data_IF_835270990455
#
_entry.id   IF_835270990455
#
_cell.length_a   1.000
_cell.length_b   1.000
_cell.length_c   1.000
_cell.angle_alpha   90.00
_cell.angle_beta   90.00
_cell.angle_gamma   90.00
#
_symmetry.space_group_name_H-M   'P 1'
#
loop_
_entity.id
_entity.type
_entity.pdbx_description
1 polymer ?
#
# COMPACT_ATOMS: atom_id res chain seq x y z
N UNK A 1 2.05 5.88 -5.24
CA UNK A 1 1.09 5.06 -6.31
C UNK A 1 1.16 6.41 -7.52
N UNK A 2 1.36 7.74 -7.36
CA UNK A 2 1.31 8.29 -8.23
C UNK A 2 2.44 8.45 -9.25
N UNK A 3 3.43 8.40 -8.99
CA UNK A 3 4.32 8.33 -9.87
C UNK A 3 4.30 6.45 -10.36
N UNK A 4 3.75 5.20 -10.06
CA UNK A 4 3.53 4.57 -10.44
C UNK A 4 2.29 4.37 -11.68
N UNK A 5 1.57 4.99 -11.48
CA UNK A 5 0.22 5.20 -12.25
C UNK A 5 1.04 6.32 -13.38
N UNK A 6 1.63 7.36 -13.09
CA UNK A 6 2.01 8.12 -14.53
C UNK A 6 3.14 7.00 -15.52
N UNK A 7 4.11 6.02 -14.64
CA UNK A 7 4.92 5.07 -15.13
C UNK A 7 4.07 4.72 -16.47
N UNK A 8 2.90 3.50 -15.93
CA UNK A 8 2.46 3.48 -16.65
C UNK A 8 0.94 3.70 -17.32
N UNK A 9 0.50 4.77 -17.25
CA UNK A 9 -0.26 6.01 -18.33
C UNK A 9 0.77 5.73 -19.62
N UNK A 10 1.84 6.23 -19.33
CA UNK A 10 3.35 6.33 -20.26
C UNK A 10 3.44 5.26 -21.05
N UNK A 11 3.75 4.04 -20.40
CA UNK A 11 3.78 2.58 -21.05
C UNK A 11 2.68 2.23 -21.66
N UNK A 12 1.70 2.81 -21.73
CA UNK A 12 0.31 2.49 -22.48
C UNK A 12 0.06 3.28 -23.57
N UNK A 13 0.39 4.98 -23.43
CA UNK A 13 0.42 5.58 -24.09
C UNK A 13 0.82 5.21 -25.67
N UNK A 14 -0.37 5.43 -26.83
CA UNK A 14 0.40 5.16 -28.00
C UNK A 14 1.16 6.44 -28.47
N UNK A 15 1.92 6.30 -29.64
CA UNK A 15 3.25 7.24 -30.19
C UNK A 15 2.40 8.29 -30.21
N UNK A 16 1.26 7.96 -31.47
CA UNK A 16 0.63 9.76 -31.86
C UNK A 16 0.46 10.77 -30.30
N UNK A 17 0.35 9.99 -29.29
CA UNK A 17 -0.18 10.62 -27.50
C UNK A 17 1.09 11.49 -26.99
N UNK A 18 1.69 10.69 -27.06
CA UNK A 18 3.25 10.86 -26.35
C UNK A 18 3.26 11.98 -26.22
N UNK A 19 3.62 13.22 -27.49
CA UNK A 19 4.09 14.46 -26.92
C UNK A 19 3.26 15.25 -25.66
N UNK A 20 1.70 15.22 -25.98
CA UNK A 20 0.43 16.02 -24.74
C UNK A 20 0.74 15.26 -23.37
N UNK A 21 1.02 13.94 -23.46
CA UNK A 21 1.82 12.86 -22.48
C UNK A 21 3.00 13.59 -21.69
N UNK A 22 3.38 13.70 -22.70
CA UNK A 22 5.02 14.23 -22.26
C UNK A 22 5.49 15.76 -21.48
N UNK A 23 4.39 16.54 -22.38
CA UNK A 23 4.15 17.83 -21.38
C UNK A 23 3.35 18.05 -20.50
N UNK A 24 2.68 16.94 -19.85
CA UNK A 24 2.12 16.51 -18.48
C UNK A 24 2.82 15.93 -17.83
N UNK A 25 3.60 15.34 -17.69
CA UNK A 25 4.95 14.87 -17.35
C UNK A 25 5.49 15.56 -17.00
N UNK A 26 6.19 16.38 -17.96
CA UNK A 26 6.94 17.37 -17.21
C UNK A 26 6.64 18.88 -16.23
N UNK A 27 5.12 18.96 -16.39
CA UNK A 27 4.30 19.74 -15.45
C UNK A 27 4.20 18.97 -13.94
N UNK A 28 4.35 17.94 -13.89
CA UNK A 28 4.19 16.75 -12.81
C UNK A 28 5.21 16.66 -12.02
N UNK A 29 5.84 16.16 -12.73
CA UNK A 29 7.14 15.96 -11.95
C UNK A 29 8.38 16.45 -11.11
N UNK A 30 8.19 17.85 -11.31
CA UNK A 30 9.13 18.57 -10.26
C UNK A 30 8.12 18.54 -8.89
N UNK A 31 6.70 18.18 -8.86
CA UNK A 31 5.53 18.30 -8.05
C UNK A 31 5.82 16.85 -7.48
N UNK A 32 6.12 16.08 -7.82
CA UNK A 32 6.44 14.71 -7.69
C UNK A 32 7.58 14.61 -6.66
N UNK A 33 8.53 14.94 -7.14
CA UNK A 33 9.73 15.03 -6.61
C UNK A 33 9.77 15.59 -5.47
N UNK A 34 9.15 16.88 -5.18
CA UNK A 34 9.11 17.57 -3.72
C UNK A 34 7.92 16.70 -2.89
N UNK A 35 7.33 16.11 -3.07
CA UNK A 35 6.55 15.03 -2.53
C UNK A 35 7.03 13.54 -1.35
N UNK A 36 7.47 13.58 -2.60
CA UNK A 36 8.72 12.73 -2.57
C UNK A 36 9.85 13.26 -1.52
N UNK A 37 10.48 14.53 -1.48
CA UNK A 37 11.38 14.72 -0.02
C UNK A 37 10.84 15.19 0.81
N UNK A 38 9.40 15.47 0.79
CA UNK A 38 8.96 15.38 1.88
C UNK A 38 8.52 13.99 2.77
N UNK A 39 8.00 12.88 1.96
CA UNK A 39 8.33 11.90 2.30
C UNK A 39 9.62 11.16 3.09
N UNK A 40 11.30 10.95 2.66
CA UNK A 40 12.03 10.41 2.53
C UNK A 40 12.87 12.07 3.67
N UNK A 41 12.33 12.59 4.18
CA UNK A 41 12.95 13.67 5.30
C UNK A 41 12.28 14.12 6.20
N UNK A 42 11.05 14.34 5.84
CA UNK A 42 10.38 14.78 7.26
C UNK A 42 9.62 13.83 8.03
N UNK A 43 9.26 12.63 6.96
CA UNK A 43 8.79 11.74 7.60
C UNK A 43 9.40 10.49 7.58
N UNK A 44 10.68 10.47 7.70
CA UNK A 44 11.97 10.00 7.87
C UNK A 44 12.90 11.00 8.33
N UNK A 45 12.93 11.68 9.69
CA UNK A 45 14.77 12.80 10.18
C UNK A 45 15.02 12.04 10.25
N UNK A 46 15.40 10.00 10.80
CA UNK A 46 16.84 9.64 11.34
C UNK A 46 17.14 9.21 9.74
N UNK A 47 16.88 9.50 8.68
CA UNK A 47 17.17 9.02 7.92
C UNK A 47 17.46 7.29 7.77
N UNK A 48 16.47 6.61 8.21
CA UNK A 48 16.32 5.15 8.39
C UNK A 48 15.99 4.59 7.27
N UNK A 49 15.34 5.37 6.05
CA UNK A 49 14.72 5.06 4.69
C UNK A 49 13.79 4.25 5.12
N UNK A 50 12.90 4.41 5.95
CA UNK A 50 11.04 3.87 6.40
C UNK A 50 10.54 4.79 6.60
N UNK A 51 9.52 5.23 5.96
CA UNK A 51 8.22 6.64 6.43
C UNK A 51 7.93 6.11 7.88
N UNK A 52 7.67 7.09 8.26
CA UNK A 52 6.97 7.25 9.62
C UNK A 52 5.26 8.00 9.30
N UNK A 53 4.14 6.56 9.48
CA UNK A 53 2.83 7.07 9.19
C UNK A 53 2.40 7.58 10.62
N UNK A 54 1.92 8.50 10.37
CA UNK A 54 1.36 9.40 12.10
C UNK A 54 -0.23 8.98 12.32
N UNK A 55 -1.07 8.55 11.65
CA UNK A 55 -2.36 8.15 11.62
C UNK A 55 -2.50 6.83 11.05
N UNK A 56 -3.16 6.18 11.34
CA UNK A 56 -4.07 5.22 10.68
C UNK A 56 -4.78 5.15 9.40
N UNK A 57 -5.57 6.40 9.03
CA UNK A 57 -5.79 6.80 7.95
C UNK A 57 -4.95 6.89 6.63
N UNK A 58 -3.52 7.15 6.66
CA UNK A 58 -2.59 7.25 6.48
C UNK A 58 -2.69 6.09 5.12
N UNK A 59 -3.37 4.99 4.93
CA UNK A 59 -3.48 4.10 4.18
C UNK A 59 -4.31 2.89 4.42
N UNK A 60 -4.28 2.60 5.85
CA UNK A 60 -5.02 0.87 6.11
C UNK A 60 -5.64 1.15 7.42
N UNK A 61 -6.48 2.32 7.58
CA UNK A 61 -7.27 2.86 8.78
C UNK A 61 -7.68 1.44 9.82
N UNK A 62 -7.62 0.57 9.98
CA UNK A 62 -8.48 -0.62 11.20
C UNK A 62 -7.27 -1.61 11.06
N UNK A 63 -6.33 -1.29 10.22
CA UNK A 63 -5.39 -2.88 10.19
C UNK A 63 -4.80 -3.35 11.26
N UNK A 64 -4.31 -4.30 11.95
CA UNK A 64 -4.17 -4.98 12.73
C UNK A 64 -2.70 -4.63 13.86
N UNK A 65 -2.01 -3.92 12.75
CA UNK A 65 -0.61 -3.63 12.81
C UNK A 65 -1.02 -2.47 13.90
N UNK A 66 -1.79 -1.29 13.90
CA UNK A 66 -1.99 -0.44 14.49
C UNK A 66 -2.77 -0.96 15.80
N UNK A 67 -3.09 -1.74 16.62
CA UNK A 67 -3.55 -2.14 17.07
C UNK A 67 -3.40 -1.97 18.76
N UNK A 68 -2.20 -2.41 19.12
CA UNK A 68 -1.13 -1.88 20.09
C UNK A 68 -0.90 -0.67 20.20
N UNK A 69 -0.77 0.39 19.13
CA UNK A 69 -0.22 1.44 19.03
C UNK A 69 -1.36 2.04 19.84
N UNK A 70 -2.80 1.90 18.88
CA UNK A 70 -4.12 2.18 19.46
C UNK A 70 -4.57 2.42 21.06
N UNK A 71 -3.86 1.06 21.27
CA UNK A 71 -4.27 1.00 22.82
C UNK A 71 -3.29 1.61 23.86
N UNK A 72 -2.34 1.70 23.20
CA UNK A 72 -2.12 3.44 24.16
C UNK A 72 -2.01 4.40 24.48
N UNK A 73 -3.21 4.93 23.72
CA UNK A 73 -3.63 5.95 23.74
C UNK A 73 -4.83 6.18 24.72
N UNK A 74 -5.13 6.94 25.63
CA UNK A 74 -5.44 7.34 26.49
C UNK A 74 -6.69 8.30 25.35
N UNK A 75 -7.23 7.97 24.94
CA UNK A 75 -8.19 9.39 24.28
C UNK A 75 -8.94 10.01 25.14
N UNK A 76 -9.10 11.08 25.43
CA UNK A 76 -10.27 11.70 25.92
C UNK A 76 -11.58 11.87 25.05
N UNK A 77 -12.74 11.58 25.61
CA UNK A 77 -13.58 11.51 24.83
C UNK A 77 -14.03 12.46 23.64
N UNK A 78 -13.91 12.30 22.39
CA UNK A 78 -14.21 13.02 21.42
C UNK A 78 -15.72 13.77 21.61
N UNK A 79 -15.43 14.92 21.10
CA UNK A 79 -16.76 15.85 21.48
C UNK A 79 -18.04 15.17 20.23
N UNK A 80 -19.38 15.51 20.36
CA UNK A 80 -20.00 14.55 19.03
C UNK A 80 -19.73 14.88 17.91
N UNK A 81 -19.55 13.74 16.87
CA UNK A 81 -19.50 13.78 15.90
C UNK A 81 -20.46 12.56 15.19
N UNK A 82 -20.75 12.65 13.88
CA UNK A 82 -21.70 11.71 12.94
C UNK A 82 -19.80 10.60 12.22
N UNK A 83 -20.38 9.62 12.14
CA UNK A 83 -19.50 8.90 11.17
C UNK A 83 -20.49 8.82 10.16
N UNK A 84 -19.96 9.09 8.89
CA UNK A 84 -20.24 9.62 7.70
C UNK A 84 -19.43 8.43 6.59
N UNK A 85 -18.51 7.12 7.20
CA UNK A 85 -18.02 6.41 6.96
C UNK A 85 -19.27 4.93 6.64
N UNK A 86 -19.83 4.47 7.83
CA UNK A 86 -20.96 4.19 7.80
C UNK A 86 -21.70 3.97 7.33
N UNK A 87 -22.49 4.95 6.73
CA UNK A 87 -23.73 5.35 5.95
C UNK A 87 -23.61 5.20 4.42
N UNK A 88 -21.89 5.08 4.36
CA UNK A 88 -21.70 5.00 2.87
C UNK A 88 -21.50 3.02 2.76
N UNK A 89 -21.61 2.12 3.29
CA UNK A 89 -21.49 0.68 3.56
C UNK A 89 -23.14 0.04 3.98
N UNK A 90 -23.43 -0.97 2.99
CA UNK A 90 -24.22 -2.04 3.24
C UNK A 90 -24.48 -2.51 5.31
N UNK A 91 -23.46 -2.35 5.68
CA UNK A 91 -23.05 -2.95 7.06
C UNK A 91 -22.15 -2.76 7.54
N UNK A 92 -22.24 -1.62 8.91
CA UNK A 92 -21.07 -0.65 9.56
C UNK A 92 -20.53 -1.78 10.49
N UNK A 93 -20.62 -2.96 10.40
CA UNK A 93 -19.64 -3.73 11.23
C UNK A 93 -18.73 -3.82 10.31
N UNK A 94 -18.33 -3.56 8.98
CA UNK A 94 -17.54 -3.75 7.83
C UNK A 94 -16.13 -2.11 7.86
N UNK A 95 -16.86 -1.34 8.82
CA UNK A 95 -16.27 -0.68 9.43
C UNK A 95 -15.25 -0.39 10.60
N UNK A 96 -14.02 0.60 10.61
CA UNK A 96 -13.47 0.46 11.96
C UNK A 96 -14.59 0.75 13.29
N UNK A 97 -14.75 -0.12 13.96
CA UNK A 97 -15.03 0.77 15.32
C UNK A 97 -15.28 2.19 15.98
N UNK A 98 -16.58 2.53 16.94
CA UNK A 98 -16.40 3.73 17.46
C UNK A 98 -15.22 3.81 18.56
N UNK A 99 -14.60 2.53 19.20
CA UNK A 99 -13.65 2.39 19.58
C UNK A 99 -12.11 3.27 18.99
N UNK A 100 -11.90 2.82 17.65
CA UNK A 100 -10.53 3.14 16.69
C UNK A 100 -11.14 4.44 16.23
N UNK A 101 -12.70 5.11 15.94
CA UNK A 101 -12.38 6.29 15.34
C UNK A 101 -12.69 7.22 16.48
N UNK A 102 -12.59 7.27 18.19
CA UNK A 102 -12.72 7.82 18.98
C UNK A 102 -11.17 8.23 18.99
N UNK A 103 -10.38 7.43 18.55
CA UNK A 103 -8.90 6.95 18.92
C UNK A 103 -8.37 8.46 17.61
N UNK A 104 -8.73 8.03 16.35
CA UNK A 104 -8.38 8.35 15.37
C UNK A 104 -8.78 10.24 15.39
N UNK A 105 -9.94 10.91 15.67
CA UNK A 105 -10.34 11.82 15.97
C UNK A 105 -9.45 12.78 16.89
N UNK A 106 -9.35 11.71 18.11
CA UNK A 106 -8.18 12.18 19.06
C UNK A 106 -6.63 12.68 18.37
N UNK A 107 -5.75 11.85 17.59
CA UNK A 107 -4.74 12.18 16.95
C UNK A 107 -4.75 12.95 15.73
N UNK A 108 -5.98 13.54 15.24
CA UNK A 108 -6.03 14.58 14.61
C UNK A 108 -6.48 15.81 14.91
N UNK A 109 -6.50 15.48 16.23
CA UNK A 109 -6.52 16.82 17.23
C UNK A 109 -5.31 17.18 17.88
N UNK A 110 -4.65 16.16 18.02
CA UNK A 110 -3.13 16.63 18.45
C UNK A 110 -2.08 17.32 17.40
N UNK A 111 -2.43 16.41 16.20
CA UNK A 111 -1.70 16.82 14.88
C UNK A 111 -2.30 18.52 14.76
N UNK A 112 -3.90 18.74 14.68
CA UNK A 112 -4.12 20.16 14.86
C UNK A 112 -3.33 21.01 15.94
N UNK A 113 -3.14 20.11 16.90
CA UNK A 113 -2.43 21.29 18.22
C UNK A 113 -1.15 21.10 18.01
N UNK A 114 -0.70 20.86 17.67
CA UNK A 114 0.86 20.55 16.78
C UNK A 114 1.09 21.46 15.61
N UNK A 115 -0.05 21.65 14.98
CA UNK A 115 0.22 22.43 13.81
C UNK A 115 0.58 21.71 12.67
N UNK A 116 0.61 20.54 12.77
CA UNK A 116 1.23 19.41 11.70
C UNK A 116 2.75 19.88 11.52
N UNK A 117 3.37 20.40 12.82
CA UNK A 117 4.89 20.49 12.65
C UNK A 117 5.42 19.22 12.93
N UNK A 118 6.32 18.64 11.82
CA UNK A 118 7.02 17.26 11.56
C UNK A 118 7.62 16.76 12.52
N UNK A 119 8.42 18.18 13.66
CA UNK A 119 9.15 17.85 14.47
C UNK A 119 9.09 17.88 15.68
N UNK A 120 7.56 18.45 15.98
CA UNK A 120 6.88 18.35 17.15
C UNK A 120 6.27 17.08 17.70
N UNK A 121 5.98 16.91 15.91
CA UNK A 121 4.92 15.35 15.69
C UNK A 121 6.08 14.14 15.93
N UNK A 122 7.53 13.95 15.56
CA UNK A 122 7.96 13.32 15.66
C UNK A 122 8.73 12.74 17.01
N UNK A 123 8.69 14.33 18.38
CA UNK A 123 9.00 14.21 19.99
C UNK A 123 8.18 13.63 20.52
N UNK A 124 6.57 14.35 20.43
CA UNK A 124 5.72 14.05 21.28
C UNK A 124 4.33 13.40 20.84
N UNK A 125 4.50 13.16 19.47
CA UNK A 125 2.91 12.26 18.61
C UNK A 125 2.95 10.97 19.53
N UNK A 126 1.81 10.28 20.07
CA UNK A 126 2.03 8.71 20.19
C UNK A 126 1.46 7.76 19.85
N UNK A 127 1.56 7.92 18.12
CA UNK A 127 1.03 7.01 17.45
C UNK A 127 2.29 7.23 16.32
N UNK A 128 3.16 6.79 16.17
CA UNK A 128 4.74 6.47 14.88
C UNK A 128 4.93 5.30 14.88
N UNK A 129 4.66 5.27 13.57
CA UNK A 129 4.73 3.73 13.19
C UNK A 129 5.79 3.84 11.74
N UNK A 130 6.92 3.30 11.76
CA UNK A 130 7.74 3.18 10.12
C UNK A 130 7.03 1.89 9.41
N UNK A 131 6.36 2.24 8.46
CA UNK A 131 5.54 1.30 7.83
C UNK A 131 6.30 0.95 6.37
N UNK A 132 6.23 -0.28 6.67
CA UNK A 132 6.70 -1.19 5.72
C UNK A 132 6.29 -1.29 4.11
N UNK A 133 4.78 -1.47 4.27
CA UNK A 133 4.37 -1.07 2.86
C UNK A 133 4.20 0.05 2.62
N UNK A 134 3.81 1.22 3.44
CA UNK A 134 4.43 2.75 2.41
C UNK A 134 5.63 2.80 1.84
N UNK A 135 6.70 2.50 2.83
CA UNK A 135 8.07 2.80 2.13
C UNK A 135 8.36 1.92 0.85
N UNK A 136 7.54 0.65 0.89
CA UNK A 136 8.21 -0.12 -0.12
C UNK A 136 7.24 0.61 -1.17
N UNK A 137 5.92 1.22 -1.51
CA UNK A 137 5.68 1.92 -2.59
C UNK A 137 6.10 3.08 -3.08
N UNK A 138 6.82 3.90 -1.79
CA UNK A 138 7.66 4.74 -2.22
C UNK A 138 9.04 4.51 -2.81
N UNK A 139 9.40 3.18 -2.63
CA UNK A 139 10.75 2.29 -3.33
C UNK A 139 10.41 2.52 -4.47
N UNK A 140 9.51 1.96 -4.86
CA UNK A 140 8.68 1.11 -6.08
C UNK A 140 8.21 2.71 -6.63
N UNK A 141 7.94 3.68 -6.31
CA UNK A 141 7.59 5.19 -6.82
C UNK A 141 8.92 5.72 -7.06
N UNK A 142 10.07 5.68 -6.06
CA UNK A 142 11.65 6.38 -6.80
C UNK A 142 12.05 5.81 -8.12
N UNK A 143 11.96 4.68 -8.04
CA UNK A 143 11.95 3.81 -9.42
C UNK A 143 11.32 4.32 -10.91
N UNK A 144 10.13 4.29 -10.28
CA UNK A 144 9.42 4.81 -11.43
C UNK A 144 9.37 6.46 -11.65
N UNK A 145 9.92 7.41 -10.83
CA UNK A 145 10.54 8.57 -11.10
C UNK A 145 11.81 8.56 -12.12
N UNK A 146 12.89 7.65 -11.94
CA UNK A 146 14.35 7.41 -12.11
C UNK A 146 13.91 7.18 -13.77
N UNK A 147 12.99 6.26 -14.04
CA UNK A 147 12.28 5.22 -15.23
C UNK A 147 11.90 6.70 -16.43
N UNK A 148 10.88 7.66 -15.72
CA UNK A 148 10.08 8.82 -16.02
C UNK A 148 11.21 9.99 -16.45
N UNK A 149 12.42 9.88 -15.71
CA UNK A 149 13.40 11.15 -15.75
C UNK A 149 13.68 11.88 -17.24
N UNK A 150 14.14 10.58 -18.27
CA UNK A 150 14.48 11.01 -19.40
C UNK A 150 13.39 11.86 -20.02
N UNK A 151 12.16 11.25 -19.93
CA UNK A 151 10.87 11.91 -20.73
C UNK A 151 10.33 13.20 -20.24
N UNK A 152 10.57 13.25 -18.50
CA UNK A 152 10.32 14.33 -17.95
C UNK A 152 11.31 15.32 -18.01
N UNK A 153 12.36 15.67 -18.48
CA UNK A 153 13.68 16.25 -18.45
C UNK A 153 14.05 16.65 -17.07
N UNK A 154 14.35 15.55 -16.34
CA UNK A 154 14.66 15.86 -15.26
C UNK A 154 15.88 16.47 -14.94
N UNK A 155 16.62 17.40 -13.70
CA UNK A 155 17.75 17.57 -13.65
C UNK A 155 18.49 16.74 -12.81
N UNK A 156 19.86 16.80 -13.22
CA UNK A 156 20.61 15.58 -12.20
C UNK A 156 20.83 15.76 -10.99
N UNK A 157 20.38 16.25 -10.56
CA UNK A 157 19.91 16.78 -9.12
C UNK A 157 18.89 16.10 -8.47
N UNK A 158 17.96 16.42 -9.17
CA UNK A 158 16.99 15.43 -8.72
C UNK A 158 16.75 13.70 -8.88
N UNK A 159 17.54 13.75 -9.67
CA UNK A 159 18.17 12.25 -10.35
C UNK A 159 18.85 11.24 -8.83
N UNK A 160 20.11 12.36 -8.80
CA UNK A 160 20.77 12.08 -7.80
C UNK A 160 20.02 12.09 -6.66
N UNK A 161 19.20 12.77 -6.11
CA UNK A 161 18.42 12.77 -5.12
C UNK A 161 17.50 11.48 -4.90
N UNK A 162 16.45 11.10 -5.81
CA UNK A 162 16.19 10.26 -6.17
C UNK A 162 16.78 9.49 -5.76
N UNK A 163 17.85 8.36 -6.84
CA UNK A 163 18.57 7.21 -6.53
C UNK A 163 19.15 7.79 -4.76
N UNK A 164 19.60 8.28 -4.31
CA UNK A 164 20.06 8.32 -2.75
C UNK A 164 18.87 8.05 -2.10
N UNK A 165 17.53 8.27 -1.98
CA UNK A 165 16.11 8.22 -1.18
C UNK A 165 16.10 6.56 -1.54
N UNK A 166 16.35 5.99 -2.61
CA UNK A 166 16.00 5.01 -3.83
C UNK A 166 16.48 3.97 -2.75
N UNK A 167 17.93 4.05 -2.48
CA UNK A 167 19.25 3.11 -1.89
C UNK A 167 19.10 3.07 -0.75
N UNK A 168 18.81 4.56 0.35
CA UNK A 168 18.10 4.05 1.35
C UNK A 168 16.98 3.44 2.06
N UNK A 169 15.69 3.62 0.90
CA UNK A 169 14.70 2.88 1.23
C UNK A 169 15.00 1.40 1.28
N UNK A 170 15.60 1.05 0.30
CA UNK A 170 16.29 -0.55 0.17
C UNK A 170 16.85 -1.13 1.09
N UNK A 171 17.97 -0.08 1.92
CA UNK A 171 18.53 -0.67 2.95
C UNK A 171 17.44 -0.93 3.85
N UNK A 172 16.58 0.30 4.60
CA UNK A 172 15.57 0.48 5.26
C UNK A 172 14.74 -0.78 5.47
N UNK A 173 14.38 -1.30 4.44
CA UNK A 173 13.35 -2.41 3.79
C UNK A 173 14.15 -3.71 4.32
N UNK A 174 15.66 -3.83 3.57
CA UNK A 174 16.36 -5.29 3.78
C UNK A 174 16.30 -5.39 5.77
N UNK A 175 16.74 -4.35 6.92
CA UNK A 175 16.53 -4.54 7.98
C UNK A 175 15.80 -4.92 8.52
N UNK A 176 14.21 -4.21 8.36
CA UNK A 176 13.32 -4.99 8.58
C UNK A 176 12.47 -6.11 8.03
N UNK A 177 13.64 -6.94 7.46
CA UNK A 177 13.14 -8.31 7.23
C UNK A 177 13.51 -9.66 7.82
N UNK A 178 12.60 -10.04 8.79
CA UNK A 178 12.39 -10.65 9.72
C UNK A 178 12.45 -12.53 8.68
N UNK A 179 13.98 -12.99 8.91
CA UNK A 179 14.10 -14.03 8.46
C UNK A 179 12.99 -15.58 9.07
N UNK A 180 12.72 -15.53 10.47
CA UNK A 180 12.06 -16.44 11.16
C UNK A 180 10.48 -16.64 10.34
N UNK A 181 9.75 -15.53 9.96
CA UNK A 181 8.39 -15.17 8.97
C UNK A 181 8.58 -14.84 7.93
N UNK A 182 9.83 -14.56 7.15
CA UNK A 182 9.69 -14.59 5.72
C UNK A 182 8.75 -12.96 5.31
N UNK A 183 8.77 -12.46 6.25
CA UNK A 183 7.83 -10.91 6.05
C UNK A 183 8.70 -9.65 7.10
N UNK A 184 8.75 -8.62 6.44
CA UNK A 184 9.15 -7.58 6.90
C UNK A 184 7.99 -7.31 7.52
N UNK A 185 8.84 -6.33 8.72
CA UNK A 185 7.99 -6.29 10.24
C UNK A 185 7.89 -4.58 10.35
N UNK A 186 6.39 -4.00 10.34
CA UNK A 186 6.53 -2.61 10.89
C UNK A 186 7.23 -2.59 12.47
N UNK A 187 7.77 -1.03 12.32
CA UNK A 187 8.58 -0.54 13.54
C UNK A 187 7.94 0.38 14.81
N UNK A 188 7.28 0.02 15.65
CA UNK A 188 6.70 1.12 16.30
C UNK A 188 7.67 1.85 16.86
N UNK A 189 7.67 2.95 16.87
CA UNK A 189 8.49 4.09 17.12
C UNK A 189 8.88 4.68 18.53
N UNK A 190 7.67 4.72 19.48
CA UNK A 190 7.68 4.71 20.88
C UNK A 190 7.66 3.53 21.55
N UNK A 191 7.41 2.32 21.23
CA UNK A 191 8.11 1.49 22.10
C UNK A 191 9.36 0.79 21.38
N UNK A 192 10.00 1.00 20.54
CA UNK A 192 11.42 0.58 19.72
C UNK A 192 11.25 -0.78 19.33
N UNK A 193 9.85 -1.55 19.33
CA UNK A 193 9.51 -2.66 18.93
C UNK A 193 9.07 -2.98 17.46
N UNK A 194 9.67 -4.20 16.83
CA UNK A 194 8.60 -4.78 15.60
C UNK A 194 7.21 -5.38 15.44
N UNK A 195 6.20 -4.62 14.78
CA UNK A 195 5.54 -4.98 15.00
C UNK A 195 4.96 -6.75 14.06
N UNK A 196 4.89 -7.81 15.16
CA UNK A 196 5.14 -9.48 14.30
C UNK A 196 3.55 -9.85 13.75
N UNK A 197 3.01 -9.40 13.17
CA UNK A 197 1.66 -9.66 12.43
C UNK A 197 1.73 -10.06 10.65
N UNK A 198 1.05 -11.46 10.51
CA UNK A 198 1.02 -11.96 9.03
C UNK A 198 0.06 -10.67 8.38
N UNK A 199 0.26 -9.72 7.76
CA UNK A 199 -0.75 -8.92 6.74
C UNK A 199 0.00 -8.88 5.58
N UNK A 200 -0.23 -8.41 4.60
CA UNK A 200 0.14 -8.26 3.08
C UNK A 200 1.55 -7.28 2.61
N UNK A 201 1.37 -6.22 4.24
CA UNK A 201 2.34 -5.62 4.40
C UNK A 201 3.70 -5.96 4.78
N UNK A 202 4.21 -7.08 5.28
CA UNK A 202 5.18 -8.03 5.21
C UNK A 202 5.82 -8.46 3.77
N UNK A 203 5.19 -8.34 2.79
CA UNK A 203 5.66 -8.64 1.32
C UNK A 203 6.06 -7.37 0.97
N UNK A 204 6.42 -6.19 1.71
CA UNK A 204 7.21 -5.05 1.48
C UNK A 204 8.30 -5.38 0.29
N UNK A 205 9.27 -5.91 0.69
CA UNK A 205 10.11 -6.18 -0.26
C UNK A 205 10.02 -6.81 -1.60
N UNK A 206 8.38 -7.62 -2.07
CA UNK A 206 8.00 -7.78 -3.20
C UNK A 206 7.52 -6.73 -4.15
N UNK A 207 6.36 -5.54 -3.60
CA UNK A 207 6.14 -4.65 -3.81
C UNK A 207 6.85 -3.26 -4.07
N UNK A 208 8.30 -3.34 -3.49
CA UNK A 208 9.57 -2.40 -3.83
C UNK A 208 10.22 -2.92 -4.88
N UNK A 209 10.21 -4.40 -5.50
CA UNK A 209 11.34 -5.14 -6.38
C UNK A 209 12.50 -4.85 -5.81
N UNK A 210 12.67 -5.30 -4.18
CA UNK A 210 14.20 -4.74 -3.96
C UNK A 210 14.78 -6.29 -2.88
N UNK A 211 13.59 -7.46 -2.66
CA UNK A 211 13.86 -8.47 -2.38
C UNK A 211 14.77 -9.47 -2.51
N UNK A 212 16.41 -10.03 -2.36
CA UNK A 212 17.15 -10.79 -3.18
C UNK A 212 16.74 -12.26 -3.22
N UNK A 213 17.25 -12.87 -3.65
CA UNK A 213 17.21 -14.31 -4.34
C UNK A 213 16.41 -14.88 -3.10
N UNK A 214 17.17 -15.01 -1.67
CA UNK A 214 16.63 -15.71 -0.99
C UNK A 214 15.36 -15.04 -0.33
N UNK A 215 14.96 -14.14 -0.34
CA UNK A 215 13.88 -13.50 0.54
C UNK A 215 12.81 -13.01 -0.47
N UNK A 216 12.98 -13.41 -1.85
CA UNK A 216 12.08 -13.45 -3.06
C UNK A 216 11.40 -15.19 -3.28
N UNK A 217 12.48 -16.07 -2.69
CA UNK A 217 12.33 -17.22 -2.55
C UNK A 217 11.16 -17.85 -1.60
N UNK A 218 11.71 -17.28 -0.06
CA UNK A 218 10.86 -17.04 1.20
C UNK A 218 9.23 -16.61 0.76
N UNK A 219 9.47 -15.50 0.38
CA UNK A 219 8.57 -14.53 0.57
C UNK A 219 7.17 -15.11 -0.60
N UNK A 220 7.72 -16.08 -1.93
CA UNK A 220 7.43 -16.47 -2.91
C UNK A 220 6.34 -17.95 -2.20
N UNK A 221 7.09 -18.40 -1.43
CA UNK A 221 6.63 -19.93 -0.90
C UNK A 221 5.42 -19.22 0.33
N UNK A 222 5.81 -18.52 0.95
CA UNK A 222 4.82 -17.92 2.20
C UNK A 222 3.70 -17.52 1.31
N UNK A 223 3.56 -16.49 0.63
CA UNK A 223 2.54 -15.73 -0.76
C UNK A 223 1.73 -16.93 -0.77
N UNK A 224 2.06 -18.22 -1.32
CA UNK A 224 1.09 -19.05 -1.75
C UNK A 224 1.35 -20.75 -0.61
N UNK A 225 1.41 -20.21 0.34
CA UNK A 225 1.07 -21.24 1.18
C UNK A 225 -0.06 -21.27 2.28
N UNK A 226 -0.57 -21.85 2.82
CA UNK A 226 -1.74 -21.91 3.47
C UNK A 226 -2.15 -20.96 4.30
N UNK A 227 -1.14 -19.82 4.55
CA UNK A 227 -1.10 -18.79 5.66
C UNK A 227 -1.65 -17.81 4.79
N UNK A 228 -1.67 -17.61 3.19
CA UNK A 228 -2.37 -16.46 2.54
C UNK A 228 -2.73 -17.18 1.25
N UNK A 229 -2.30 -16.76 -0.14
CA UNK A 229 -3.30 -17.28 -1.17
C UNK A 229 -3.12 -19.13 -1.53
N UNK A 230 -2.46 -19.61 -0.90
CA UNK A 230 -3.04 -21.20 -1.01
C UNK A 230 -3.93 -21.21 0.17
N UNK A 231 -4.28 -20.74 1.20
CA UNK A 231 -5.89 -21.31 2.00
C UNK A 231 -6.41 -21.54 1.16
N UNK A 232 -7.05 -22.61 1.19
CA UNK A 232 -8.08 -23.60 0.85
C UNK A 232 -9.48 -23.48 1.08
N UNK A 233 -9.47 -22.08 1.52
CA UNK A 233 -10.94 -21.81 1.39
C UNK A 233 -11.18 -20.07 1.00
N UNK A 234 -9.90 -19.80 0.69
CA UNK A 234 -10.12 -18.59 -0.42
C UNK A 234 -10.75 -18.74 -1.49
N UNK A 235 -11.79 -18.35 -1.84
CA UNK A 235 -12.52 -18.36 -3.28
C UNK A 235 -11.91 -18.33 -4.06
N UNK A 236 -10.83 -17.21 -4.12
CA UNK A 236 -9.90 -16.72 -5.30
C UNK A 236 -8.50 -17.41 -4.69
N UNK A 237 -7.60 -17.04 -5.52
CA UNK A 237 -6.06 -16.98 -5.11
C UNK A 237 -5.52 -15.75 -5.20
N UNK A 238 -6.10 -14.78 -4.31
CA UNK A 238 -5.32 -13.41 -4.49
C UNK A 238 -5.30 -13.36 -2.91
N UNK A 239 -4.10 -12.13 -2.79
CA UNK A 239 -3.61 -12.03 -1.68
C UNK A 239 -4.51 -11.10 -0.27
N UNK A 240 -4.95 -11.45 0.57
CA UNK A 240 -6.08 -10.88 1.55
C UNK A 240 -4.83 -10.16 2.59
N UNK A 241 -6.04 -9.12 2.89
CA UNK A 241 -4.78 -8.04 3.68
C UNK A 241 -4.39 -8.48 4.68
N UNK A 242 -4.95 -9.45 5.89
CA UNK A 242 -4.15 -9.86 6.84
C UNK A 242 -4.15 -11.18 6.71
N UNK A 243 -3.85 -12.19 7.13
CA UNK A 243 -3.49 -13.75 7.06
C UNK A 243 -4.48 -14.13 7.61
N UNK A 244 -5.07 -15.69 6.97
CA UNK A 244 -6.43 -15.82 7.48
C UNK A 244 -6.16 -16.91 8.79
N UNK A 245 -4.47 -16.83 8.93
CA UNK A 245 -3.73 -17.69 9.94
C UNK A 245 -4.13 -17.07 11.00
N UNK A 246 -3.79 -15.80 10.93
CA UNK A 246 -3.64 -14.87 12.12
C UNK A 246 -5.11 -14.86 13.33
N UNK A 247 -4.84 -14.30 14.31
CA UNK A 247 -6.06 -14.48 15.55
C UNK A 247 -6.86 -13.12 15.13
N UNK A 248 -6.38 -12.54 14.43
CA UNK A 248 -6.78 -10.69 14.67
C UNK A 248 -7.46 -11.16 13.12
N UNK A 249 -7.45 -11.88 12.20
CA UNK A 249 -8.64 -11.93 10.88
C UNK A 249 -10.14 -11.84 11.31
N UNK A 250 -10.39 -11.02 10.42
CA UNK A 250 -11.61 -10.32 10.05
C UNK A 250 -11.68 -10.34 8.41
N UNK A 251 -13.26 -11.03 8.74
CA UNK A 251 -12.90 -11.80 6.40
C UNK A 251 -13.72 -10.63 5.99
N UNK A 252 -14.97 -9.50 6.79
CA UNK A 252 -15.44 -8.92 6.34
C UNK A 252 -15.18 -6.93 7.00
N UNK A 253 -14.12 -7.56 7.58
CA UNK A 253 -13.76 -5.97 8.27
C UNK A 253 -12.37 -5.31 7.61
N UNK A 254 -12.75 -4.37 6.46
CA UNK A 254 -12.01 -3.26 5.85
C UNK A 254 -10.45 -3.98 5.83
N UNK A 255 -9.71 -3.33 6.76
CA UNK A 255 -8.04 -3.77 6.57
C UNK A 255 -7.84 -4.65 7.54
N UNK A 256 -8.64 -5.64 7.94
CA UNK A 256 -8.17 -6.45 8.50
C UNK A 256 -8.57 -8.11 8.59
N UNK A 257 -9.03 -8.15 7.19
CA UNK A 257 -9.67 -9.63 6.17
C UNK A 257 -9.59 -9.58 5.21
N UNK A 258 -10.25 -8.68 4.57
CA UNK A 258 -10.55 -8.73 2.76
C UNK A 258 -9.55 -8.28 1.70
N UNK A 259 -9.80 -8.98 0.73
CA UNK A 259 -8.81 -9.14 -0.54
C UNK A 259 -9.18 -7.48 -1.29
N UNK A 260 -8.37 -6.75 -1.69
CA UNK A 260 -8.43 -5.29 -1.84
C UNK A 260 -7.87 -5.74 -3.31
N UNK A 261 -8.66 -5.25 -4.29
CA UNK A 261 -8.02 -4.86 -5.93
C UNK A 261 -6.85 -4.30 -6.24
N UNK A 262 -6.49 -3.50 -5.51
CA UNK A 262 -5.26 -2.51 -5.87
C UNK A 262 -4.46 -2.97 -4.67
N UNK A 263 -4.09 -3.33 -3.97
CA UNK A 263 -3.10 -4.25 -3.21
C UNK A 263 -2.89 -5.22 -4.12
N UNK A 264 -3.77 -6.15 -5.03
CA UNK A 264 -3.31 -7.07 -5.87
C UNK A 264 -2.52 -6.66 -6.82
N UNK A 265 -3.42 -5.45 -7.37
CA UNK A 265 -2.64 -4.63 -8.61
C UNK A 265 -1.70 -4.66 -8.29
N UNK A 266 -0.94 -4.27 -7.04
CA UNK A 266 0.06 -3.74 -6.85
C UNK A 266 1.44 -4.61 -6.73
N UNK A 267 1.10 -5.98 -6.12
CA UNK A 267 1.60 -6.95 -6.43
C UNK A 267 1.62 -7.88 -7.58
N UNK A 268 0.70 -7.94 -8.25
CA UNK A 268 1.02 -8.04 -9.69
C UNK A 268 2.31 -7.73 -11.02
N UNK A 269 1.76 -6.07 -10.84
CA UNK A 269 2.80 -5.07 -11.16
C UNK A 269 4.48 -5.12 -10.71
N UNK A 270 4.57 -5.82 -9.47
CA UNK A 270 5.76 -6.27 -9.05
C UNK A 270 6.36 -7.59 -9.41
N UNK A 271 5.23 -8.68 -9.22
CA UNK A 271 5.33 -9.79 -9.96
C UNK A 271 5.81 -9.66 -11.18
N UNK A 272 5.66 -9.41 -11.98
CA UNK A 272 5.70 -9.08 -13.26
C UNK A 272 6.98 -9.01 -13.77
N UNK A 273 7.49 -7.42 -12.66
CA UNK A 273 8.76 -6.83 -12.96
C UNK A 273 10.03 -8.04 -12.57
N UNK A 274 9.83 -8.62 -11.67
CA UNK A 274 10.42 -9.33 -11.10
C UNK A 274 10.74 -10.70 -12.24
N UNK A 275 9.76 -10.82 -12.79
CA UNK A 275 9.52 -12.60 -13.65
C UNK A 275 8.76 -13.12 -13.21
N UNK A 276 8.50 -13.23 -12.14
CA UNK A 276 7.06 -14.00 -12.16
C UNK A 276 5.92 -14.00 -13.06
N UNK A 277 6.06 -13.58 -14.00
CA UNK A 277 4.53 -13.64 -14.74
C UNK A 277 3.65 -15.05 -14.55
N UNK A 278 3.87 -15.99 -15.04
CA UNK A 278 2.83 -16.72 -14.45
C UNK A 278 1.95 -16.96 -13.32
N UNK A 279 2.71 -15.95 -12.19
CA UNK A 279 1.97 -15.87 -11.01
C UNK A 279 1.10 -14.68 -11.18
N UNK A 280 1.49 -13.99 -11.85
CA UNK A 280 1.41 -12.85 -11.94
C UNK A 280 -0.17 -12.62 -12.80
N UNK A 281 -0.26 -13.65 -14.26
CA UNK A 281 -1.19 -13.89 -15.28
C UNK A 281 -2.29 -14.45 -14.15
N UNK A 282 -1.93 -15.16 -13.30
CA UNK A 282 -2.98 -15.91 -12.75
C UNK A 282 -4.05 -14.64 -11.25
N UNK A 283 -3.23 -13.99 -10.63
CA UNK A 283 -3.29 -13.06 -9.74
C UNK A 283 -4.20 -12.44 -10.96
N UNK A 284 -3.58 -11.91 -11.95
CA UNK A 284 -4.69 -10.58 -12.33
C UNK A 284 -6.36 -11.42 -13.26
N UNK A 285 -6.40 -12.94 -13.38
CA UNK A 285 -7.02 -13.62 -14.02
C UNK A 285 -7.94 -13.53 -13.09
N UNK A 286 -7.71 -14.06 -11.69
CA UNK A 286 -8.43 -14.56 -10.56
C UNK A 286 -9.32 -13.34 -10.42
N UNK A 287 -8.45 -12.00 -10.05
CA UNK A 287 -9.23 -10.45 -9.76
C UNK A 287 -10.09 -10.06 -10.51
N UNK A 288 -9.90 -10.39 -11.88
CA UNK A 288 -10.97 -9.74 -12.98
C UNK A 288 -12.03 -10.62 -12.76
N UNK A 289 -11.95 -12.30 -12.66
CA UNK A 289 -13.17 -13.17 -12.42
C UNK A 289 -13.83 -12.73 -11.11
N UNK A 290 -13.09 -12.14 -10.03
CA UNK A 290 -13.74 -11.99 -8.91
C UNK A 290 -14.57 -10.73 -9.06
N UNK A 291 -14.09 -9.70 -10.00
CA UNK A 291 -15.19 -7.98 -9.80
C UNK A 291 -15.95 -8.39 -11.10
N UNK A 292 -15.74 -9.71 -12.27
CA UNK A 292 -16.62 -9.89 -13.10
C UNK A 292 -18.19 -10.10 -12.43
N UNK A 293 -18.04 -11.87 -11.57
CA UNK A 293 -18.84 -12.46 -10.42
C UNK A 293 -19.54 -11.18 -9.63
N UNK A 294 -18.98 -10.27 -8.96
CA UNK A 294 -19.75 -9.14 -8.35
C UNK A 294 -20.77 -8.58 -9.52
N UNK A 295 -20.07 -8.29 -10.81
CA UNK A 295 -20.42 -7.21 -11.42
C UNK A 295 -20.69 -5.82 -10.67
N UNK A 296 -19.91 -5.50 -9.86
CA UNK A 296 -19.42 -4.05 -9.27
C UNK A 296 -18.00 -3.62 -9.42
N UNK A 297 -17.92 -2.41 -9.33
CA UNK A 297 -16.69 -2.11 -8.65
C UNK A 297 -16.72 -1.67 -7.51
N UNK A 298 -16.39 -2.88 -6.41
CA UNK A 298 -16.68 -2.85 -4.57
C UNK A 298 -15.01 -2.78 -4.68
N UNK A 299 -15.27 -1.98 -2.96
CA UNK A 299 -13.95 -1.05 -2.61
C UNK A 299 -13.28 -2.60 -2.38
N UNK A 300 -13.90 -3.20 -1.68
CA UNK A 300 -12.93 -4.95 -1.37
C UNK A 300 -13.64 -6.03 -1.21
N UNK A 301 -13.65 -6.96 -1.04
CA UNK A 301 -14.23 -8.41 -0.70
C UNK A 301 -13.99 -9.38 0.18
N UNK A 302 -14.80 -10.16 0.56
CA UNK A 302 -14.64 -11.60 1.37
C UNK A 302 -13.77 -12.30 0.58
N UNK A 303 -13.21 -12.57 1.38
CA UNK A 303 -11.96 -13.39 0.43
C UNK A 303 -12.42 -14.61 0.81
N UNK A 304 -13.64 -15.56 1.60
CA UNK A 304 -13.94 -16.78 1.76
C UNK A 304 -14.78 -16.72 0.42
N UNK A 305 -15.72 -15.81 0.65
CA UNK A 305 -17.49 -16.41 -0.56
C UNK A 305 -17.01 -15.60 -1.94
N UNK A 306 -16.19 -14.26 -1.95
CA UNK A 306 -15.91 -13.40 -3.01
C UNK A 306 -17.08 -12.51 -3.14
N UNK A 307 -17.56 -12.06 -2.14
CA UNK A 307 -18.91 -11.27 -2.16
C UNK A 307 -18.34 -10.00 -1.86
N UNK A 308 -19.21 -8.91 -2.71
CA UNK A 308 -18.62 -7.68 -3.04
C UNK A 308 -18.98 -6.86 -1.30
N UNK A 309 -18.31 -6.20 -0.84
CA UNK A 309 -17.59 -5.22 0.58
C UNK A 309 -17.38 -4.42 0.47
N UNK A 310 -17.38 -2.88 1.28
CA UNK A 310 -17.57 -1.58 1.52
C UNK A 310 -18.11 -1.16 0.51
N UNK A 311 -17.91 0.12 -0.27
CA UNK A 311 -18.30 1.07 -1.32
C UNK A 311 -18.86 0.45 -2.94
N UNK A 312 -19.85 0.13 -3.30
CA UNK A 312 -20.15 -0.56 -4.31
C UNK A 312 -19.26 0.28 -5.92
N UNK A 313 -19.17 1.13 -5.97
CA UNK A 313 -18.49 2.29 -6.91
C UNK A 313 -17.25 2.98 -6.77
N UNK A 314 -16.46 1.87 -6.60
CA UNK A 314 -15.30 2.17 -6.34
C UNK A 314 -14.09 2.21 -7.20
N UNK A 315 -13.64 4.09 -7.42
CA UNK A 315 -12.78 4.24 -8.37
C UNK A 315 -11.88 3.72 -8.72
N UNK A 316 -11.08 3.26 -8.18
CA UNK A 316 -9.56 2.82 -7.80
C UNK A 316 -9.74 0.98 -8.57
N UNK A 317 -10.87 0.73 -7.81
CA UNK A 317 -10.69 -0.96 -8.15
C UNK A 317 -11.16 -0.71 -9.92
N UNK A 318 -12.27 -0.14 -10.09
CA UNK A 318 -12.29 0.24 -12.01
C UNK A 318 -10.98 0.82 -12.62
N UNK A 319 -10.54 1.08 -11.89
CA UNK A 319 -9.09 1.80 -12.72
C UNK A 319 -7.97 0.92 -13.03
N UNK A 320 -8.24 -0.34 -12.18
CA UNK A 320 -7.04 -1.43 -11.92
C UNK A 320 -7.55 -2.46 -12.92
N UNK A 321 -9.06 -2.65 -12.85
CA UNK A 321 -9.62 -3.42 -14.00
C UNK A 321 -9.62 -2.85 -15.21
N UNK A 322 -9.59 -1.29 -15.68
CA UNK A 322 -9.08 -1.21 -16.90
C UNK A 322 -7.87 -1.14 -17.28
N UNK A 323 -7.13 -1.39 -16.15
CA UNK A 323 -5.17 -1.86 -16.67
C UNK A 323 -4.89 -3.36 -17.15
N UNK A 324 -5.86 -3.89 -15.79
CA UNK A 324 -5.89 -5.59 -16.52
C UNK A 324 -6.19 -5.76 -17.48
N UNK A 325 -7.36 -5.56 -18.02
CA UNK A 325 -7.67 -5.59 -19.31
C UNK A 325 -6.86 -5.05 -20.87
N UNK A 326 -6.51 -3.46 -20.52
CA UNK A 326 -5.77 -3.05 -21.87
C UNK A 326 -4.31 -4.01 -21.72
N UNK A 327 -3.91 -4.83 -21.02
CA UNK A 327 -3.10 -5.66 -21.36
C UNK A 327 -3.40 -6.64 -22.16
N UNK A 328 -4.25 -7.10 -22.53
CA UNK A 328 -4.84 -8.31 -23.76
C UNK A 328 -4.80 -7.80 -24.71
N UNK A 329 -4.89 -6.36 -24.89
CA UNK A 329 -5.00 -5.63 -26.18
C UNK A 329 -3.29 -5.42 -26.72
N UNK A 330 -2.45 -5.30 -25.72
CA UNK A 330 -0.94 -4.78 -26.02
C UNK A 330 0.11 -6.13 -26.83
N UNK A 331 -0.70 -7.04 -26.95
CA UNK A 331 0.11 -8.44 -27.25
C UNK A 331 -0.17 -8.58 -29.15
N UNK A 332 -0.60 -7.58 -29.78
CA UNK A 332 -1.10 -7.62 -31.25
C UNK A 332 -0.28 -6.61 -32.04
N UNK A 333 0.25 -5.57 -31.30
CA UNK A 333 1.05 -4.60 -31.57
C UNK A 333 2.73 -4.64 -31.74
N UNK A 334 3.05 -5.87 -32.77
CA UNK A 334 4.56 -5.37 -32.86
C UNK A 334 5.06 -4.77 -34.19
#
# INVERSE_FOLDING_TARGET
MHALALQRIWQLTPQAQRPEIRARLQALYPRLVRWHRYLATQRDPEASGLVTVYHPWEGTDNSPRWDHALARIEAAEPGPYTRLDTSQVGDPSQRPTDWDYDRYLWLVGLLRKYRYDDAQIHRRYPFLIKDVFFSAVLVAANTALLDLAGVAGASNGDRGQLAGWLDRGREGLARCFDAESGLCLDYDVRTGEHIRLRTFAGFAPLFAGTADAGQRSAQMRLLDSGDFCGDPRLRWRLLPSTSPAEPTFEPHNYWRGPVWPVINWLLWHSLRQLGYTGRADELRRDSLAQIAEAAEFAEYFDPFTGKPLGSPQQSWTAAVALDWTACDHGGEAT
#
